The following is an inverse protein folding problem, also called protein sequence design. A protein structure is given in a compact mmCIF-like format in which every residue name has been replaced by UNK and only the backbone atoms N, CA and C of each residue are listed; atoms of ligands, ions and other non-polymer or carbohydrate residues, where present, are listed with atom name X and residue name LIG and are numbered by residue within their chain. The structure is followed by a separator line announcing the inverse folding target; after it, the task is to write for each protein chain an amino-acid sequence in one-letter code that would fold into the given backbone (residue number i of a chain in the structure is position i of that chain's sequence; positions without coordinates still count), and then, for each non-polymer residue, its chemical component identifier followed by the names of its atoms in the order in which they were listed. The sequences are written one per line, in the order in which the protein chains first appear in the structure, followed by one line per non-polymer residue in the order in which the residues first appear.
data_IF_053164452594
#
_entry.id   IF_053164452594
#
_cell.length_a   1.000
_cell.length_b   1.000
_cell.length_c   1.000
_cell.angle_alpha   90.00
_cell.angle_beta   90.00
_cell.angle_gamma   90.00
#
_symmetry.space_group_name_H-M   'P 1'
#
loop_
_entity.id
_entity.type
_entity.pdbx_description
1 polymer ?
#
# COMPACT_ATOMS: atom_id res chain seq x y z
N UNK A 1 -28.82 -12.41 -3.50
CA UNK A 1 -27.42 -12.92 -3.24
C UNK A 1 -26.88 -13.81 -2.22
N UNK A 2 -27.62 -13.20 -0.86
CA UNK A 2 -27.22 -14.32 0.07
C UNK A 2 -27.98 -15.26 -0.13
N UNK A 3 -29.51 -15.67 -0.57
CA UNK A 3 -29.72 -17.20 -0.32
C UNK A 3 -29.68 -17.83 -1.47
N UNK A 4 -29.04 -17.11 -2.60
CA UNK A 4 -28.28 -17.96 -3.95
C UNK A 4 -27.02 -18.48 -3.97
N UNK A 5 -26.06 -17.81 -2.97
CA UNK A 5 -24.88 -18.08 -3.03
C UNK A 5 -24.46 -18.86 -1.65
N UNK A 6 -25.04 -18.35 -0.42
CA UNK A 6 -24.76 -18.77 0.56
C UNK A 6 -23.86 -17.93 1.37
N UNK A 7 -23.27 -16.86 0.70
CA UNK A 7 -22.17 -16.09 1.51
C UNK A 7 -22.70 -15.06 2.80
N UNK A 8 -22.12 -14.77 3.12
CA UNK A 8 -22.93 -13.78 4.76
C UNK A 8 -21.96 -12.11 4.28
N UNK A 9 -20.49 -12.71 3.81
CA UNK A 9 -19.75 -11.76 3.44
C UNK A 9 -19.15 -10.98 2.27
N UNK A 10 -19.00 -9.86 1.77
CA UNK A 10 -18.50 -9.68 0.44
C UNK A 10 -17.35 -8.69 0.56
N UNK A 11 -16.07 -9.19 0.35
CA UNK A 11 -15.11 -8.33 -0.29
C UNK A 11 -15.31 -7.66 -1.66
N UNK A 12 -15.28 -6.20 -1.22
CA UNK A 12 -15.03 -5.31 -2.76
C UNK A 12 -13.69 -4.85 -2.88
N UNK A 13 -13.34 -4.76 -3.93
CA UNK A 13 -12.60 -4.02 -4.08
C UNK A 13 -12.67 -2.92 -5.02
N UNK A 14 -12.70 -1.15 -4.35
CA UNK A 14 -12.45 -0.57 -5.85
C UNK A 14 -11.76 0.43 -6.59
N UNK A 15 -11.52 -0.17 -7.83
CA UNK A 15 -9.91 0.88 -8.17
C UNK A 15 -10.12 2.31 -8.93
N UNK A 16 -10.06 2.98 -8.43
CA UNK A 16 -10.24 4.74 -8.55
C UNK A 16 -9.62 4.88 -9.99
N UNK A 17 -8.22 4.80 -9.69
CA UNK A 17 -7.05 5.38 -10.56
C UNK A 17 -6.15 4.39 -10.59
N UNK A 18 -5.61 3.79 -11.82
CA UNK A 18 -4.40 2.77 -12.03
C UNK A 18 -3.63 3.42 -13.09
N UNK A 19 -2.55 3.96 -12.98
CA UNK A 19 -1.42 3.71 -14.29
C UNK A 19 -0.51 5.00 -13.66
N UNK A 20 -0.36 6.16 -14.75
CA UNK A 20 0.32 7.35 -14.17
C UNK A 20 0.06 8.57 -14.59
N UNK A 21 0.39 9.49 -13.49
CA UNK A 21 -0.08 10.85 -13.18
C UNK A 21 1.32 11.57 -13.74
N UNK A 22 0.85 12.71 -14.63
CA UNK A 22 1.88 13.44 -13.86
C UNK A 22 0.75 15.02 -13.72
N UNK A 23 2.04 16.04 -13.44
CA UNK A 23 1.16 17.21 -12.87
C UNK A 23 1.77 18.61 -13.94
N UNK A 24 1.01 18.84 -14.26
CA UNK A 24 1.25 20.02 -14.94
C UNK A 24 1.09 21.53 -14.90
N UNK A 25 1.66 22.77 -14.99
CA UNK A 25 1.23 23.73 -14.85
C UNK A 25 0.89 24.69 -16.14
N UNK A 26 -0.34 24.77 -16.31
CA UNK A 26 -0.83 25.01 -17.92
C UNK A 26 -0.44 23.60 -18.44
N UNK A 27 0.76 24.15 -19.91
CA UNK A 27 0.66 23.03 -20.88
C UNK A 27 2.73 22.71 -19.99
N UNK A 28 2.75 22.92 -19.38
CA UNK A 28 4.44 23.20 -18.54
C UNK A 28 4.55 21.73 -18.06
N UNK A 29 4.79 20.35 -17.87
CA UNK A 29 5.22 19.67 -17.04
C UNK A 29 5.85 20.42 -15.90
N UNK A 30 5.26 19.72 -14.72
CA UNK A 30 5.65 20.19 -13.34
C UNK A 30 6.41 19.51 -12.47
N UNK A 31 6.39 18.38 -13.51
CA UNK A 31 7.75 16.93 -12.28
C UNK A 31 7.76 15.79 -13.41
N UNK A 32 7.99 15.30 -13.26
CA UNK A 32 8.15 13.52 -13.71
C UNK A 32 6.99 12.98 -13.44
N UNK A 33 6.82 11.76 -14.38
CA UNK A 33 5.45 11.08 -14.49
C UNK A 33 5.56 9.97 -12.97
N UNK A 34 4.80 9.52 -12.82
CA UNK A 34 4.52 9.23 -11.45
C UNK A 34 3.36 7.54 -11.38
N UNK A 35 4.17 6.46 -11.51
CA UNK A 35 2.94 5.17 -11.17
C UNK A 35 1.77 6.07 -10.05
N UNK A 36 0.31 5.65 -10.38
CA UNK A 36 -0.34 5.47 -8.98
C UNK A 36 -1.12 4.23 -8.89
N UNK A 37 -1.98 4.34 -8.16
CA UNK A 37 -2.97 3.18 -7.33
C UNK A 37 -3.54 3.43 -6.68
N UNK A 38 -4.75 4.31 -7.18
CA UNK A 38 -5.87 4.75 -5.64
C UNK A 38 -6.89 3.89 -5.90
N UNK A 39 -7.80 3.63 -5.06
CA UNK A 39 -8.80 2.59 -4.53
C UNK A 39 -9.18 2.52 -3.39
N UNK A 40 -9.97 1.65 -3.00
CA UNK A 40 -10.12 0.75 -1.72
C UNK A 40 -10.64 -0.48 -1.65
N UNK A 41 -10.04 -0.99 -0.68
CA UNK A 41 -10.96 -2.57 -0.19
C UNK A 41 -12.04 -2.34 0.81
N UNK A 42 -12.98 -3.03 0.76
CA UNK A 42 -14.14 -3.37 2.04
C UNK A 42 -14.94 -4.66 1.91
N UNK A 43 -15.07 -4.95 3.00
CA UNK A 43 -16.24 -5.77 3.48
C UNK A 43 -16.84 -5.48 3.99
N UNK A 44 -18.35 -6.25 3.37
CA UNK A 44 -19.70 -6.10 3.84
C UNK A 44 -20.20 -7.24 4.40
N UNK A 45 -21.04 -6.76 5.49
CA UNK A 45 -21.72 -7.77 6.10
C UNK A 45 -23.15 -7.87 5.23
N UNK A 46 -23.67 -8.84 4.61
CA UNK A 46 -24.64 -8.71 3.50
C UNK A 46 -25.89 -9.22 4.73
N UNK A 47 -25.77 -9.61 5.77
CA UNK A 47 -27.24 -9.33 6.87
C UNK A 47 -27.61 -8.11 7.30
N UNK A 48 -26.47 -6.84 7.08
CA UNK A 48 -27.06 -5.76 8.01
C UNK A 48 -26.48 -4.18 7.08
N UNK A 49 -25.51 -4.97 6.13
CA UNK A 49 -25.00 -3.79 5.01
C UNK A 49 -24.16 -3.40 5.81
N UNK A 50 -23.45 -4.08 6.57
CA UNK A 50 -22.72 -2.50 7.41
C UNK A 50 -20.62 -2.85 7.03
N UNK A 51 -19.79 -2.46 7.14
CA UNK A 51 -18.90 -1.88 6.79
C UNK A 51 -18.03 -3.15 8.03
N UNK A 52 -17.40 -4.40 7.55
CA UNK A 52 -16.62 -4.93 8.60
C UNK A 52 -15.20 -4.43 8.89
N UNK A 53 -14.76 -4.34 7.13
CA UNK A 53 -13.25 -3.50 7.39
C UNK A 53 -13.22 -2.77 6.16
N UNK A 54 -12.39 -1.79 6.20
CA UNK A 54 -12.51 -0.60 5.07
C UNK A 54 -10.82 -0.12 4.65
N UNK A 55 -9.98 -0.20 4.11
CA UNK A 55 -9.04 0.05 3.70
C UNK A 55 -9.17 1.06 2.66
N UNK A 56 -8.01 2.08 2.41
CA UNK A 56 -7.96 3.41 2.00
C UNK A 56 -6.58 3.09 1.04
N UNK A 57 -6.47 2.77 -0.52
CA UNK A 57 -5.09 2.65 -0.77
C UNK A 57 -4.99 3.97 -1.70
N UNK A 58 -3.79 4.62 -1.46
CA UNK A 58 -3.24 5.64 -1.90
C UNK A 58 -1.98 5.64 -2.23
N UNK A 59 -1.38 5.31 -3.43
CA UNK A 59 0.19 5.27 -3.63
C UNK A 59 0.47 5.58 -4.82
N UNK A 60 1.64 6.41 -4.62
CA UNK A 60 2.37 6.92 -5.59
C UNK A 60 3.59 6.93 -5.74
N UNK A 61 4.04 6.42 -7.30
CA UNK A 61 5.62 5.84 -7.13
C UNK A 61 6.12 6.54 -8.17
N UNK A 62 7.21 7.55 -7.86
CA UNK A 62 8.22 7.76 -9.23
C UNK A 62 9.05 6.50 -10.00
N UNK A 63 9.50 6.79 -10.72
CA UNK A 63 10.77 5.63 -11.57
C UNK A 63 11.64 5.87 -10.81
N UNK A 64 12.29 4.64 -10.55
CA UNK A 64 13.82 5.05 -9.83
C UNK A 64 14.16 5.20 -11.16
N UNK A 65 15.57 6.27 -10.81
CA UNK A 65 16.26 6.67 -12.06
C UNK A 65 16.08 7.35 -12.74
N UNK A 66 16.35 7.50 -14.54
CA UNK A 66 16.02 8.04 -15.34
C UNK A 66 14.80 7.32 -15.55
N UNK A 67 13.20 9.05 -15.67
CA UNK A 67 12.31 8.30 -16.34
C UNK A 67 12.07 7.77 -17.57
N UNK A 68 12.82 8.96 -18.49
CA UNK A 68 13.24 8.78 -20.10
C UNK A 68 14.05 8.23 -20.50
N UNK A 69 14.01 6.65 -20.23
CA UNK A 69 14.72 5.61 -20.98
C UNK A 69 14.13 5.15 -21.63
N UNK A 70 14.08 5.33 -23.38
CA UNK A 70 13.66 4.56 -24.00
C UNK A 70 14.86 3.13 -24.13
N UNK A 71 13.83 2.08 -25.43
CA UNK A 71 12.86 2.18 -25.56
C UNK A 71 11.69 1.71 -24.72
N UNK A 72 11.82 1.06 -23.83
CA UNK A 72 10.69 0.57 -22.99
C UNK A 72 10.60 1.02 -21.48
N UNK A 73 11.39 2.26 -21.11
CA UNK A 73 11.10 3.25 -20.17
C UNK A 73 10.94 2.10 -18.62
N UNK A 74 12.24 1.60 -18.60
CA UNK A 74 12.26 0.25 -17.20
C UNK A 74 12.15 0.87 -16.29
N UNK A 75 12.51 2.20 -16.00
CA UNK A 75 12.01 3.02 -14.91
C UNK A 75 10.81 3.21 -14.21
N UNK A 76 9.94 3.81 -15.50
CA UNK A 76 8.29 3.65 -14.98
C UNK A 76 7.51 2.29 -14.96
N UNK A 77 8.05 1.92 -16.00
CA UNK A 77 7.26 -0.14 -15.74
C UNK A 77 7.51 -0.46 -14.38
N UNK A 78 9.20 -0.63 -13.91
CA UNK A 78 9.13 -1.24 -12.30
C UNK A 78 8.16 -0.15 -11.86
N UNK A 79 8.04 1.07 -11.62
CA UNK A 79 7.56 2.02 -10.68
C UNK A 79 5.63 1.54 -10.46
N UNK A 80 5.54 1.12 -11.79
CA UNK A 80 4.05 0.35 -12.23
C UNK A 80 3.91 -0.91 -11.15
N UNK A 81 4.43 -1.45 -11.53
CA UNK A 81 4.36 -3.13 -11.06
C UNK A 81 4.61 -3.13 -9.42
N UNK A 82 5.46 -2.17 -9.16
CA UNK A 82 5.89 -1.74 -7.72
C UNK A 82 4.44 -1.30 -6.53
N UNK A 83 3.64 -0.62 -7.37
CA UNK A 83 2.73 0.24 -6.93
C UNK A 83 1.31 -0.95 -6.94
N UNK A 84 1.21 -1.82 -7.78
CA UNK A 84 -0.04 -2.80 -8.40
C UNK A 84 0.57 -3.61 -6.87
N UNK A 85 1.78 -4.18 -6.80
CA UNK A 85 2.27 -5.64 -5.84
C UNK A 85 1.83 -4.79 -4.18
N UNK A 86 2.45 -3.45 -4.24
CA UNK A 86 1.95 -2.64 -2.84
C UNK A 86 0.71 -2.44 -2.98
N UNK A 87 -0.51 -2.58 -3.50
CA UNK A 87 -1.68 -2.21 -3.34
C UNK A 87 -2.48 -3.92 -2.82
N UNK A 88 -1.58 -4.55 -3.69
CA UNK A 88 -2.14 -6.43 -3.41
C UNK A 88 -1.64 -6.69 -1.84
N UNK A 89 -0.79 -6.56 -1.63
CA UNK A 89 0.06 -6.93 -0.26
C UNK A 89 -1.09 -6.35 0.97
N UNK A 90 -1.26 -4.70 0.73
CA UNK A 90 -2.28 -4.21 1.62
C UNK A 90 -3.47 -4.51 1.85
N UNK A 91 -4.27 -4.76 0.42
CA UNK A 91 -5.35 -5.56 0.27
C UNK A 91 -5.12 -7.23 0.97
N UNK A 92 -4.67 -7.90 1.25
CA UNK A 92 -3.92 -9.10 1.37
C UNK A 92 -3.22 -8.89 2.54
N UNK A 93 -2.88 -8.38 3.66
CA UNK A 93 -2.46 -8.07 4.89
C UNK A 93 -3.85 -8.20 5.94
N UNK A 94 -4.68 -8.01 5.51
CA UNK A 94 -5.64 -8.47 6.74
C UNK A 94 -6.20 -10.05 6.97
N UNK A 95 -5.93 -10.84 5.50
CA UNK A 95 -6.45 -11.88 5.08
C UNK A 95 -5.39 -13.21 5.33
N UNK A 96 -3.92 -12.81 5.22
CA UNK A 96 -2.75 -13.32 5.82
C UNK A 96 -2.65 -13.89 6.97
N UNK A 97 -2.04 -15.02 7.26
CA UNK A 97 -2.05 -15.62 8.72
C UNK A 97 -0.63 -15.61 9.15
N UNK A 98 -0.15 -14.23 8.95
CA UNK A 98 1.05 -14.14 9.65
C UNK A 98 1.16 -13.44 10.62
N UNK A 99 1.72 -13.95 11.76
CA UNK A 99 1.69 -14.68 13.12
C UNK A 99 2.83 -12.13 12.64
N UNK A 100 2.26 -11.65 14.01
CA UNK A 100 2.92 -10.23 13.63
C UNK A 100 4.68 -10.11 13.90
N UNK A 101 5.42 -9.83 13.80
CA UNK A 101 7.03 -9.66 14.28
C UNK A 101 6.92 -9.37 15.95
N UNK A 102 6.88 -10.39 16.94
CA UNK A 102 7.06 -9.74 18.25
C UNK A 102 8.49 -8.54 18.10
N UNK A 103 7.71 -7.70 18.75
CA UNK A 103 8.28 -6.89 19.52
C UNK A 103 9.86 -6.26 19.57
N UNK A 104 10.07 -5.55 18.39
CA UNK A 104 11.23 -4.39 18.65
C UNK A 104 10.84 -3.26 19.37
N UNK A 105 10.75 -3.59 20.74
CA UNK A 105 10.33 -2.81 22.01
C UNK A 105 11.40 -3.85 23.36
N UNK A 106 12.65 -3.93 22.89
CA UNK A 106 13.46 -4.12 24.23
C UNK A 106 14.91 -4.36 24.36
N UNK A 107 15.56 -3.07 23.97
CA UNK A 107 16.96 -3.18 23.62
C UNK A 107 17.60 -1.46 23.60
N UNK A 108 17.17 -0.98 24.57
CA UNK A 108 17.52 0.48 24.55
C UNK A 108 17.32 1.10 26.12
N UNK A 109 17.50 0.01 27.36
CA UNK A 109 17.51 0.28 28.39
C UNK A 109 18.93 -0.75 29.42
N UNK A 110 19.88 -0.83 29.07
CA UNK A 110 20.98 -1.52 29.61
C UNK A 110 22.41 -0.88 29.23
N UNK A 111 22.63 0.12 28.74
CA UNK A 111 23.73 0.60 28.76
C UNK A 111 24.29 2.22 29.47
N UNK A 112 22.97 2.45 30.51
CA UNK A 112 23.61 3.44 31.45
C UNK A 112 23.56 3.15 32.73
N UNK A 113 24.61 2.01 33.31
CA UNK A 113 24.91 1.85 34.83
C UNK A 113 26.10 0.95 35.29
N UNK A 114 27.19 1.65 34.33
CA UNK A 114 28.22 1.12 35.07
C UNK A 114 29.48 2.35 34.34
N UNK A 115 29.19 3.31 34.99
CA UNK A 115 29.77 4.19 35.63
C UNK A 115 29.84 4.83 36.62
N UNK A 116 29.55 4.35 37.40
CA UNK A 116 29.45 4.97 38.87
C UNK A 116 29.87 3.56 40.08
N UNK A 117 30.82 3.34 40.05
CA UNK A 117 31.60 2.39 41.24
C UNK A 117 32.93 2.74 40.83
N UNK A 118 34.24 3.36 41.41
CA UNK A 118 34.78 2.43 42.43
C UNK A 118 36.75 2.68 42.20
N UNK A 119 37.17 4.08 43.02
CA UNK A 119 38.59 3.97 43.56
C UNK A 119 39.61 4.59 42.59
#
# INVERSE_FOLDING_TARGET
MRAKLGIDKLLIIDVVTHGFVRNYSSYVPAGDPRAVFFGSGYIVNLSNNTYEWYEPIEISKGAPGNWDEPPKFPGLTNAYFQSVETAKDRLLKPFGNDTPPQSQQTQSLTQNQSAAGGR
#
